data_IF_662326667021
#
_entry.id   IF_662326667021
#
_cell.length_a   1.000
_cell.length_b   1.000
_cell.length_c   1.000
_cell.angle_alpha   90.00
_cell.angle_beta   90.00
_cell.angle_gamma   90.00
#
_symmetry.space_group_name_H-M   'P 1'
#
loop_
_entity.id
_entity.type
_entity.pdbx_description
1 polymer ?
#
# COMPACT_ATOMS: atom_id res chain seq x y z
N UNK A 1 -19.19 -69.29 9.68
CA UNK A 1 -18.60 -69.14 8.77
C UNK A 1 -19.13 -67.73 8.58
N UNK A 2 -17.84 -66.69 9.21
CA UNK A 2 -17.91 -65.55 9.34
C UNK A 2 -17.27 -64.79 8.12
N UNK A 3 -18.17 -64.24 7.48
CA UNK A 3 -17.15 -63.50 6.30
C UNK A 3 -17.31 -61.79 6.69
N UNK A 4 -16.19 -61.65 7.27
CA UNK A 4 -15.68 -60.08 7.73
C UNK A 4 -15.81 -59.37 6.03
N UNK A 5 -16.47 -58.42 6.54
CA UNK A 5 -16.47 -57.12 5.03
C UNK A 5 -15.99 -56.52 5.63
N UNK A 6 -14.92 -55.88 5.24
CA UNK A 6 -13.89 -54.60 5.72
C UNK A 6 -14.37 -53.75 4.71
N UNK A 7 -15.21 -52.64 5.39
CA UNK A 7 -15.65 -51.40 4.79
C UNK A 7 -14.49 -50.37 4.49
N UNK A 8 -13.78 -50.55 3.66
CA UNK A 8 -12.27 -49.49 3.49
C UNK A 8 -13.65 -48.20 3.24
N UNK A 9 -13.15 -47.69 4.25
CA UNK A 9 -13.59 -45.97 4.28
C UNK A 9 -12.68 -45.09 3.51
N UNK A 10 -12.25 -44.67 2.62
CA UNK A 10 -11.34 -43.86 1.75
C UNK A 10 -11.98 -42.65 2.32
N UNK A 11 -11.36 -41.91 3.11
CA UNK A 11 -11.31 -41.03 3.65
C UNK A 11 -10.62 -40.12 3.03
N UNK A 12 -11.28 -39.47 1.88
CA UNK A 12 -10.88 -38.21 0.61
C UNK A 12 -10.94 -36.88 1.50
N UNK A 13 -10.07 -36.72 2.05
CA UNK A 13 -9.36 -35.89 2.57
C UNK A 13 -8.85 -34.98 1.28
N UNK A 14 -10.27 -34.17 0.86
CA UNK A 14 -10.54 -32.85 0.17
C UNK A 14 -9.12 -32.22 0.82
N UNK A 15 -7.44 -32.15 0.25
CA UNK A 15 -6.90 -31.17 0.52
C UNK A 15 -7.02 -29.83 -0.36
N UNK A 16 -8.21 -28.74 -0.06
CA UNK A 16 -8.26 -27.57 -0.58
C UNK A 16 -6.66 -26.79 -0.42
N UNK A 17 -6.34 -26.90 -1.32
CA UNK A 17 -5.42 -26.23 -2.05
C UNK A 17 -6.20 -25.04 -1.98
N UNK A 18 -6.31 -24.00 -1.08
CA UNK A 18 -6.95 -22.27 -1.40
C UNK A 18 -5.38 -21.77 -2.20
N UNK A 19 -5.78 -22.14 -3.35
CA UNK A 19 -4.74 -21.29 -4.62
C UNK A 19 -4.94 -19.69 -3.95
N UNK A 20 -3.81 -19.17 -2.54
CA UNK A 20 -4.21 -17.99 -2.71
C UNK A 20 -3.18 -17.36 -3.76
N UNK A 21 -4.12 -17.11 -4.97
CA UNK A 21 -4.16 -15.77 -6.04
C UNK A 21 -3.07 -15.08 -5.45
N UNK A 22 -1.47 -14.87 -5.65
CA UNK A 22 -0.39 -14.28 -5.56
C UNK A 22 -1.14 -12.11 -5.77
N UNK A 23 -1.89 -11.63 -5.64
CA UNK A 23 -2.43 -10.49 -6.21
C UNK A 23 -1.36 -9.85 -6.94
N UNK A 24 -1.12 -9.92 -8.37
CA UNK A 24 0.35 -9.24 -8.86
C UNK A 24 0.35 -8.03 -8.55
N UNK A 25 1.28 -7.30 -8.09
CA UNK A 25 1.47 -5.59 -7.86
C UNK A 25 2.41 -5.37 -8.45
N UNK A 26 1.61 -4.31 -8.99
CA UNK A 26 2.43 -3.07 -10.27
C UNK A 26 3.49 -1.87 -9.90
N UNK A 27 3.99 -1.99 -10.43
CA UNK A 27 4.49 -0.54 -10.09
C UNK A 27 4.00 0.44 -10.45
N UNK A 28 3.74 2.05 -9.30
CA UNK A 28 3.21 2.52 -10.12
C UNK A 28 3.87 3.89 -11.55
N UNK A 29 4.86 3.47 -11.96
CA UNK A 29 5.33 4.07 -12.89
C UNK A 29 4.98 2.96 -14.23
N UNK A 30 5.04 1.93 -13.97
CA UNK A 30 4.37 1.08 -14.96
C UNK A 30 3.12 1.42 -15.79
N UNK A 31 3.67 1.19 -16.79
CA UNK A 31 2.68 1.59 -18.29
C UNK A 31 1.39 0.70 -17.88
N UNK A 32 1.24 -0.15 -17.10
CA UNK A 32 0.25 -1.31 -17.15
C UNK A 32 -0.92 -0.43 -16.24
N UNK A 33 -0.68 0.73 -15.30
CA UNK A 33 -1.13 1.93 -14.99
C UNK A 33 -2.16 2.32 -16.13
N UNK A 34 -3.01 2.51 -15.98
CA UNK A 34 -4.23 3.56 -16.88
C UNK A 34 -4.26 4.89 -15.92
N UNK A 35 -4.96 4.26 -14.74
CA UNK A 35 -5.86 5.57 -13.64
C UNK A 35 -5.06 5.25 -12.77
N UNK A 36 -4.20 6.24 -11.85
CA UNK A 36 -3.56 6.51 -10.71
C UNK A 36 -4.63 6.26 -9.51
N UNK A 37 -4.70 5.72 -8.16
CA UNK A 37 -5.02 6.20 -6.97
C UNK A 37 -5.27 7.60 -6.91
N UNK A 38 -7.00 7.57 -6.48
CA UNK A 38 -7.28 8.71 -6.13
C UNK A 38 -7.65 8.94 -4.63
N UNK A 39 -7.68 10.32 -4.40
CA UNK A 39 -8.68 10.78 -2.70
C UNK A 39 -10.21 10.21 -2.64
N UNK A 40 -10.46 10.09 -1.79
CA UNK A 40 -12.01 9.51 -2.21
C UNK A 40 -12.82 11.16 -2.26
N UNK A 41 -13.54 11.35 -3.08
CA UNK A 41 -14.55 12.64 -3.45
C UNK A 41 -14.27 12.87 -4.53
N UNK A 42 -13.49 12.58 -5.39
CA UNK A 42 -12.63 12.91 -6.43
C UNK A 42 -13.84 12.61 -7.40
N UNK A 43 -15.19 13.12 -7.45
CA UNK A 43 -16.12 13.07 -8.80
C UNK A 43 -15.78 14.01 -9.83
N UNK A 44 -14.29 13.60 -10.42
CA UNK A 44 -14.04 14.70 -11.23
C UNK A 44 -13.70 13.82 -12.33
N UNK A 45 -14.13 14.07 -13.99
CA UNK A 45 -13.72 13.72 -14.93
C UNK A 45 -12.46 13.87 -15.05
N UNK A 46 -11.22 13.58 -15.18
CA UNK A 46 -10.22 13.75 -15.56
C UNK A 46 -9.75 13.93 -17.09
N UNK A 47 -8.54 14.67 -17.63
CA UNK A 47 -8.25 14.34 -18.69
C UNK A 47 -7.24 13.75 -18.35
N UNK A 48 -6.85 13.22 -19.45
CA UNK A 48 -6.10 12.43 -19.88
C UNK A 48 -4.31 12.95 -19.03
N UNK A 49 -3.60 12.37 -17.92
CA UNK A 49 -2.69 12.56 -17.12
C UNK A 49 -2.87 13.48 -16.41
N UNK A 50 -3.75 13.97 -15.87
CA UNK A 50 -4.03 14.67 -14.87
C UNK A 50 -4.09 14.18 -13.03
N UNK A 51 -4.42 12.43 -12.95
CA UNK A 51 -5.10 11.46 -12.16
C UNK A 51 -3.67 11.22 -11.42
N UNK A 52 -2.39 11.29 -12.27
CA UNK A 52 -0.74 11.46 -11.57
C UNK A 52 -1.08 12.24 -10.62
N UNK A 53 -0.98 13.26 -11.30
CA UNK A 53 -0.60 14.83 -10.73
C UNK A 53 -1.54 15.20 -9.67
N UNK A 54 -2.99 14.46 -9.36
CA UNK A 54 -4.05 14.82 -8.66
C UNK A 54 -3.61 14.00 -7.26
N UNK A 55 -3.10 12.81 -7.81
CA UNK A 55 -2.31 11.64 -6.67
C UNK A 55 -1.25 11.79 -6.53
N UNK A 56 -0.72 12.58 -6.39
CA UNK A 56 0.69 13.15 -6.02
C UNK A 56 0.37 14.13 -5.03
N UNK A 57 -0.10 15.18 -5.32
CA UNK A 57 -0.95 16.10 -4.60
C UNK A 57 -1.68 16.10 -3.50
N UNK A 58 -2.56 14.94 -3.84
CA UNK A 58 -3.65 14.22 -1.96
C UNK A 58 -2.63 13.69 -0.91
N UNK A 59 -1.66 12.74 -1.78
CA UNK A 59 -0.77 12.09 -1.19
C UNK A 59 0.16 12.84 0.11
N UNK A 60 0.99 13.92 -1.09
CA UNK A 60 1.69 15.32 0.05
C UNK A 60 0.96 15.58 0.81
N UNK A 61 -0.56 16.42 0.49
CA UNK A 61 -1.11 16.81 1.66
C UNK A 61 -2.16 16.13 2.47
N UNK A 62 -2.16 14.53 2.44
CA UNK A 62 -2.54 13.53 3.59
C UNK A 62 -1.25 13.20 4.24
N UNK A 63 -0.04 13.19 3.81
CA UNK A 63 1.32 12.98 4.46
C UNK A 63 1.55 14.49 5.67
N UNK A 64 1.70 15.51 4.61
CA UNK A 64 1.56 16.77 5.62
C UNK A 64 0.62 17.09 6.42
N UNK A 65 -0.56 16.51 6.52
CA UNK A 65 -1.52 16.84 7.76
C UNK A 65 -0.87 15.68 8.95
N UNK A 66 -0.60 14.44 8.60
CA UNK A 66 -0.19 13.48 9.43
C UNK A 66 0.69 13.53 9.97
N UNK A 67 1.77 14.68 9.53
CA UNK A 67 3.36 15.01 10.05
C UNK A 67 3.28 15.16 11.57
N UNK A 68 4.17 14.29 11.90
CA UNK A 68 4.55 15.12 13.35
C UNK A 68 6.12 14.93 13.49
N UNK A 69 7.03 15.77 14.14
CA UNK A 69 8.31 15.27 14.04
C UNK A 69 8.62 14.59 15.70
N UNK A 70 8.93 13.39 15.71
CA UNK A 70 8.76 12.82 17.26
C UNK A 70 9.91 13.35 18.11
N UNK A 71 9.70 13.67 18.82
CA UNK A 71 10.25 14.59 20.40
C UNK A 71 11.82 14.13 20.81
N UNK A 72 11.62 12.63 20.70
CA UNK A 72 13.09 12.24 21.18
C UNK A 72 14.07 12.38 19.96
N UNK A 73 13.53 12.32 18.58
CA UNK A 73 14.66 12.67 17.40
C UNK A 73 15.05 14.57 17.79
N UNK A 74 13.53 15.37 17.95
CA UNK A 74 14.34 16.97 17.94
C UNK A 74 15.12 16.97 19.57
N UNK A 75 15.00 16.27 20.21
CA UNK A 75 15.88 16.41 21.94
C UNK A 75 17.75 15.59 21.37
N UNK A 76 17.62 14.92 20.55
CA UNK A 76 19.12 13.84 19.85
C UNK A 76 19.37 14.56 18.68
N UNK A 77 18.53 15.28 17.83
CA UNK A 77 18.65 16.39 16.79
C UNK A 77 19.20 15.51 15.46
N UNK A 78 18.20 14.58 15.88
CA UNK A 78 18.43 13.16 14.57
C UNK A 78 17.38 13.81 13.36
N UNK A 79 18.34 14.09 12.38
CA UNK A 79 17.35 14.78 10.70
C UNK A 79 17.69 13.70 9.90
N UNK A 80 17.19 13.31 8.50
CA UNK A 80 17.47 12.54 7.79
C UNK A 80 16.56 12.61 6.90
N UNK A 81 16.43 11.14 5.89
CA UNK A 81 15.91 11.18 4.36
C UNK A 81 15.24 10.01 4.63
N UNK A 82 14.10 9.52 5.14
CA UNK A 82 13.64 8.12 5.50
C UNK A 82 12.73 7.50 3.88
N UNK A 83 12.99 6.65 3.31
CA UNK A 83 12.05 6.23 1.94
C UNK A 83 10.73 5.24 2.50
N UNK A 84 9.29 5.63 2.15
CA UNK A 84 8.58 4.65 2.76
C UNK A 84 8.35 3.75 0.93
N UNK A 85 8.34 2.53 1.59
CA UNK A 85 8.02 1.68 0.39
C UNK A 85 6.34 0.95 1.05
N UNK A 86 5.39 1.57 -0.09
CA UNK A 86 4.06 1.21 0.31
C UNK A 86 3.70 0.66 -0.93
N UNK A 87 2.14 -0.26 -0.67
CA UNK A 87 1.28 -0.82 -2.12
C UNK A 87 -0.06 -0.40 -1.27
N UNK A 88 -0.77 0.18 -2.50
CA UNK A 88 -2.27 0.37 -2.75
C UNK A 88 -2.86 -0.52 -3.69
N UNK A 89 -3.32 -1.19 -2.50
CA UNK A 89 -4.56 -2.45 -2.49
C UNK A 89 -5.23 -2.11 -3.68
N UNK A 90 -5.98 -3.69 -4.19
CA UNK A 90 -7.19 -3.47 -5.12
C UNK A 90 -8.89 -2.92 -4.21
N UNK A 91 -8.31 -2.35 -3.06
CA UNK A 91 -9.34 -2.13 -2.47
C UNK A 91 -9.42 -0.21 -2.29
N UNK A 92 -7.76 0.29 -2.52
CA UNK A 92 -7.63 1.34 -1.95
C UNK A 92 -6.59 1.42 -0.67
N UNK A 93 -6.60 0.17 0.22
CA UNK A 93 -6.21 0.30 0.99
C UNK A 93 -4.19 0.85 1.06
N UNK A 94 -3.74 1.29 1.60
CA UNK A 94 -2.39 1.64 2.11
C UNK A 94 -1.63 0.35 3.19
N UNK A 95 -0.53 -0.29 2.44
CA UNK A 95 -0.07 -1.22 3.25
C UNK A 95 1.59 -0.53 3.10
N UNK A 96 1.91 -0.70 4.08
CA UNK A 96 3.75 -0.26 4.27
C UNK A 96 3.91 -1.37 4.20
N UNK A 97 4.99 -1.86 3.34
CA UNK A 97 5.60 -2.97 3.14
C UNK A 97 7.24 -2.67 4.32
N UNK A 98 7.81 -1.61 4.30
CA UNK A 98 9.17 -1.60 4.44
C UNK A 98 9.21 0.15 4.68
N UNK A 99 10.18 0.84 5.51
CA UNK A 99 10.34 2.12 5.85
C UNK A 99 12.21 1.90 6.18
N UNK A 100 13.09 2.58 4.88
CA UNK A 100 14.39 2.34 4.93
C UNK A 100 14.57 4.03 5.51
N UNK A 101 15.85 4.05 6.61
CA UNK A 101 16.64 5.21 7.19
C UNK A 101 16.49 5.30 8.89
N UNK A 102 17.09 6.25 9.48
CA UNK A 102 16.68 6.03 10.89
C UNK A 102 15.46 5.89 11.49
N UNK A 103 15.84 4.55 12.58
CA UNK A 103 14.95 3.72 13.10
C UNK A 103 13.93 4.47 13.50
N UNK A 104 13.75 5.97 14.45
CA UNK A 104 13.13 7.06 15.11
C UNK A 104 11.93 7.37 14.21
N UNK A 105 12.46 7.96 12.96
CA UNK A 105 12.20 8.54 11.67
C UNK A 105 11.26 7.62 10.96
N UNK A 106 11.62 6.21 10.83
CA UNK A 106 11.29 5.45 9.98
C UNK A 106 10.19 5.02 10.79
N UNK A 107 10.22 4.89 12.01
CA UNK A 107 8.85 4.59 12.67
C UNK A 107 7.62 5.69 12.86
N UNK A 108 7.62 6.75 12.91
CA UNK A 108 6.92 8.02 12.10
C UNK A 108 6.66 7.97 10.69
N UNK A 109 7.48 7.14 9.58
CA UNK A 109 7.17 7.49 8.58
C UNK A 109 5.70 6.13 8.20
N UNK A 110 6.31 4.92 9.13
CA UNK A 110 5.14 3.96 9.07
C UNK A 110 4.05 4.43 9.65
N UNK A 111 4.14 5.27 10.84
CA UNK A 111 2.70 5.99 11.55
C UNK A 111 1.84 6.78 10.71
N UNK A 112 2.69 7.69 10.09
CA UNK A 112 1.74 8.40 8.84
C UNK A 112 1.19 7.65 8.05
N UNK A 113 1.96 6.81 7.18
CA UNK A 113 1.40 5.79 5.93
C UNK A 113 0.08 5.39 6.65
N UNK A 114 0.27 4.32 7.82
CA UNK A 114 -0.88 3.60 8.35
C UNK A 114 -1.98 3.89 8.82
N UNK A 115 -2.08 5.48 8.94
CA UNK A 115 -3.18 6.54 9.51
C UNK A 115 -3.73 7.04 8.05
N UNK A 116 -3.19 6.84 6.38
CA UNK A 116 -3.63 7.55 5.46
C UNK A 116 -5.31 7.05 5.36
N UNK A 117 -6.31 7.67 4.88
CA UNK A 117 -7.36 7.13 4.01
C UNK A 117 -7.20 6.40 3.60
N UNK A 118 -8.52 5.25 2.76
CA UNK A 118 -8.38 4.80 1.74
C UNK A 118 -8.57 5.53 0.58
N UNK A 119 -8.19 5.22 -0.40
CA UNK A 119 -7.89 5.42 -2.36
C UNK A 119 -8.92 4.82 -2.74
N UNK A 120 -9.58 5.27 -3.65
CA UNK A 120 -9.42 5.05 -4.86
C UNK A 120 -8.99 4.39 -6.10
N UNK A 121 -8.70 2.56 -5.78
CA UNK A 121 -7.78 1.96 -6.31
C UNK A 121 -7.30 2.72 -7.65
N UNK A 122 -5.81 2.13 -8.10
CA UNK A 122 -5.64 2.14 -9.27
C UNK A 122 -6.05 1.14 -10.00
N UNK A 123 -6.18 1.86 -12.02
CA UNK A 123 -7.23 0.81 -12.96
C UNK A 123 -5.70 0.25 -13.81
N UNK A 124 -6.20 -0.69 -14.47
CA UNK A 124 -5.20 -1.02 -15.93
C UNK A 124 -6.14 -0.42 -16.46
N UNK A 125 -5.30 -0.75 -18.15
CA UNK A 125 -6.46 -0.55 -19.26
C UNK A 125 -7.68 -1.17 -19.78
N UNK A 126 -7.88 -2.24 -19.14
CA UNK A 126 -9.40 -2.67 -18.69
C UNK A 126 -10.46 -2.27 -18.04
N UNK A 127 -9.85 -1.01 -17.11
CA UNK A 127 -10.59 -0.67 -16.54
C UNK A 127 -10.82 -1.70 -15.08
N UNK A 128 -10.12 -2.51 -14.87
CA UNK A 128 -9.66 -3.15 -13.72
C UNK A 128 -8.94 -2.80 -12.63
N UNK A 129 -9.41 -2.72 -11.19
CA UNK A 129 -8.59 -2.12 -10.20
C UNK A 129 -7.17 -3.14 -10.10
N UNK A 130 -6.61 -2.75 -9.27
CA UNK A 130 -5.25 -3.12 -9.57
C UNK A 130 -4.75 -2.69 -8.13
N UNK A 131 -3.85 -3.76 -8.24
CA UNK A 131 -2.79 -3.03 -6.82
C UNK A 131 -2.02 -2.39 -7.39
N UNK A 132 -1.15 -1.49 -6.84
CA UNK A 132 -0.18 -0.50 -7.38
C UNK A 132 0.81 -0.43 -6.21
N UNK A 133 2.56 -0.43 -6.57
CA UNK A 133 3.40 0.23 -5.66
C UNK A 133 4.03 1.33 -5.53
N UNK A 134 4.43 2.18 -4.78
CA UNK A 134 5.17 3.67 -4.72
C UNK A 134 6.33 3.26 -3.53
N UNK A 135 6.97 4.39 -4.01
CA UNK A 135 8.19 4.85 -2.61
C UNK A 135 7.90 6.38 -2.71
N UNK A 136 7.47 6.85 -1.08
CA UNK A 136 7.72 8.07 -0.48
C UNK A 136 8.57 8.68 -0.42
N UNK A 137 9.48 9.49 -0.40
CA UNK A 137 10.11 10.00 0.55
C UNK A 137 9.83 11.02 1.54
N UNK A 138 10.62 10.75 2.76
CA UNK A 138 10.09 12.15 4.19
C UNK A 138 11.37 12.81 4.28
N UNK A 139 11.84 13.74 4.14
CA UNK A 139 12.79 14.23 4.61
C UNK A 139 12.05 15.37 5.91
N UNK A 140 13.25 14.52 7.09
CA UNK A 140 13.28 15.31 8.66
C UNK A 140 14.24 16.69 8.39
N UNK A 141 13.68 17.66 8.67
CA UNK A 141 14.90 18.78 8.89
C UNK A 141 14.25 19.86 10.35
N UNK A 142 14.98 19.89 11.52
CA UNK A 142 14.58 20.63 12.45
C UNK A 142 15.17 22.43 11.29
N UNK A 143 14.35 23.04 11.96
CA UNK A 143 14.32 24.59 11.38
C UNK A 143 15.34 24.91 12.70
N UNK A 144 16.66 25.77 12.20
CA UNK A 144 17.65 26.20 12.70
C UNK A 144 16.85 27.86 13.48
#
# INVERSE_FOLDING_TARGET
MAKTRYFIVILWVAFSFAMRAQTKVIDLKSNEVKQFPLCENANLTYEKGEDKRLFANCIDRKVMLAFSYPKEAIEKNIQGKILVHYIIDKNGKIIVEKVEGEAILAAEGRRIFESLPTFSPAKNHNNEPIAVKGIYPINFKLQQ
#
